data_IF_711983668581
#
_entry.id   IF_711983668581
#
_cell.length_a   1.000
_cell.length_b   1.000
_cell.length_c   1.000
_cell.angle_alpha   90.00
_cell.angle_beta   90.00
_cell.angle_gamma   90.00
#
_symmetry.space_group_name_H-M   'P 1'
#
loop_
_entity.id
_entity.type
_entity.pdbx_description
1 polymer ?
#
# COMPACT_ATOMS: atom_id res chain seq x y z
N UNK A 1 -43.11 35.31 -16.12
CA UNK A 1 -41.80 35.32 -15.68
C UNK A 1 -40.94 35.10 -14.50
N UNK A 2 -41.71 34.64 -13.60
CA UNK A 2 -40.99 34.16 -13.02
C UNK A 2 -40.23 32.57 -12.34
N UNK A 3 -41.09 31.85 -13.61
CA UNK A 3 -40.89 30.31 -13.56
C UNK A 3 -39.06 29.82 -13.81
N UNK A 4 -38.70 30.74 -15.05
CA UNK A 4 -37.46 30.90 -15.93
C UNK A 4 -36.63 31.42 -14.95
N UNK A 5 -36.41 32.14 -13.99
CA UNK A 5 -36.02 32.61 -13.13
C UNK A 5 -35.46 31.54 -12.00
N UNK A 6 -36.64 30.72 -11.58
CA UNK A 6 -36.40 29.83 -10.21
C UNK A 6 -35.98 28.58 -10.86
N UNK A 7 -35.62 27.98 -12.05
CA UNK A 7 -35.19 27.52 -12.14
C UNK A 7 -33.32 27.46 -12.52
N UNK A 8 -33.06 28.91 -13.25
CA UNK A 8 -31.77 29.01 -13.57
C UNK A 8 -31.73 29.14 -11.53
N UNK A 9 -32.01 29.79 -11.20
CA UNK A 9 -31.58 30.18 -9.48
C UNK A 9 -30.98 28.47 -9.08
N UNK A 10 -32.02 27.57 -8.98
CA UNK A 10 -31.95 26.07 -8.55
C UNK A 10 -30.62 25.49 -9.50
N UNK A 11 -30.73 25.72 -11.12
CA UNK A 11 -29.41 25.80 -11.66
C UNK A 11 -28.01 25.68 -11.02
N UNK A 12 -28.07 27.20 -10.62
CA UNK A 12 -26.88 27.44 -10.18
C UNK A 12 -26.46 27.10 -8.80
N UNK A 13 -27.69 26.97 -7.88
CA UNK A 13 -27.82 26.45 -6.60
C UNK A 13 -26.66 24.68 -6.35
N UNK A 14 -27.70 24.07 -7.48
CA UNK A 14 -27.12 22.81 -7.56
C UNK A 14 -25.62 22.40 -8.32
N UNK A 15 -25.59 23.52 -9.07
CA UNK A 15 -23.38 23.64 -9.42
C UNK A 15 -22.64 24.30 -7.99
N UNK A 16 -23.14 24.79 -6.93
CA UNK A 16 -22.27 24.80 -6.27
C UNK A 16 -22.12 23.61 -5.17
N UNK A 17 -23.00 23.09 -5.15
CA UNK A 17 -23.24 22.11 -4.11
C UNK A 17 -22.85 21.20 -4.95
N UNK A 18 -22.97 20.53 -6.04
CA UNK A 18 -21.69 19.19 -6.95
C UNK A 18 -20.44 19.84 -6.73
N UNK A 19 -19.93 21.38 -6.98
CA UNK A 19 -18.52 21.64 -6.16
C UNK A 19 -18.32 21.58 -5.08
N UNK A 20 -19.03 22.04 -3.91
CA UNK A 20 -18.88 21.39 -2.66
C UNK A 20 -18.65 19.61 -2.54
N UNK A 21 -19.66 19.30 -2.82
CA UNK A 21 -19.61 17.92 -2.76
C UNK A 21 -18.08 17.36 -3.39
N UNK A 22 -17.73 18.46 -4.26
CA UNK A 22 -16.26 17.34 -4.88
C UNK A 22 -15.09 17.42 -4.59
N UNK A 23 -15.11 18.71 -3.42
CA UNK A 23 -14.47 19.40 -3.01
C UNK A 23 -14.18 18.63 -1.27
N UNK A 24 -15.45 18.36 -0.93
CA UNK A 24 -15.28 17.13 0.43
C UNK A 24 -14.69 16.04 0.20
N UNK A 25 -15.42 15.41 -1.22
CA UNK A 25 -14.40 14.27 -1.72
C UNK A 25 -12.88 14.07 -1.55
N UNK A 26 -12.35 15.37 -2.25
CA UNK A 26 -11.19 15.26 -2.16
C UNK A 26 -10.35 15.21 -0.92
N UNK A 27 -10.95 15.75 0.35
CA UNK A 27 -10.60 15.59 1.58
C UNK A 27 -10.38 14.11 2.25
N UNK A 28 -10.66 12.97 1.74
CA UNK A 28 -10.72 12.21 2.30
C UNK A 28 -9.78 11.29 1.34
N UNK A 29 -8.81 11.58 0.30
CA UNK A 29 -7.89 10.69 -0.37
C UNK A 29 -6.41 10.82 -0.20
N UNK A 30 -6.23 9.72 0.51
CA UNK A 30 -5.26 9.44 0.55
C UNK A 30 -4.59 9.10 -0.16
N UNK A 31 -3.29 9.66 -0.50
CA UNK A 31 -2.73 9.66 -1.40
C UNK A 31 -1.09 8.81 -1.28
N UNK A 32 -1.11 7.58 -1.40
CA UNK A 32 0.41 6.86 -1.54
C UNK A 32 0.78 7.71 -2.86
N UNK A 33 2.23 7.95 -2.08
CA UNK A 33 3.04 8.59 -3.34
C UNK A 33 4.55 8.40 -3.70
N UNK A 34 5.09 8.22 -4.77
CA UNK A 34 6.10 7.61 -5.04
C UNK A 34 7.41 9.34 -5.00
N UNK A 35 8.11 9.04 -3.96
CA UNK A 35 9.33 9.66 -3.87
C UNK A 35 9.41 10.87 -4.41
N UNK A 36 9.49 12.21 -4.43
CA UNK A 36 9.78 13.24 -5.90
C UNK A 36 8.46 13.27 -6.41
N UNK A 37 7.18 12.87 -6.23
CA UNK A 37 6.39 13.67 -7.34
C UNK A 37 5.44 14.38 -6.94
N UNK A 38 5.80 15.19 -5.31
CA UNK A 38 4.75 16.53 -4.94
C UNK A 38 5.71 17.63 -5.80
N UNK A 39 7.02 17.75 -6.30
CA UNK A 39 7.89 18.97 -6.41
C UNK A 39 7.07 19.78 -7.47
N UNK A 40 7.18 21.30 -7.88
CA UNK A 40 6.69 21.34 -8.62
C UNK A 40 8.02 21.47 -10.21
N UNK A 41 9.45 20.66 -9.36
CA UNK A 41 10.17 20.50 -10.65
C UNK A 41 10.62 18.59 -10.98
N UNK A 42 8.77 18.21 -10.22
CA UNK A 42 8.45 17.04 -10.38
C UNK A 42 8.74 16.03 -11.50
N UNK A 43 8.28 16.87 -12.66
CA UNK A 43 8.13 16.59 -14.44
C UNK A 43 7.13 15.41 -14.49
N UNK A 44 8.03 14.46 -15.11
CA UNK A 44 7.38 12.71 -15.51
C UNK A 44 6.69 12.41 -14.55
N UNK A 45 7.58 11.96 -13.21
CA UNK A 45 7.36 11.97 -12.12
C UNK A 45 5.88 12.52 -11.40
N UNK A 46 5.05 13.34 -11.74
CA UNK A 46 3.89 13.67 -11.21
C UNK A 46 2.75 13.46 -12.07
N UNK A 47 3.22 12.40 -12.83
CA UNK A 47 2.14 11.63 -13.67
C UNK A 47 1.22 10.47 -13.06
N UNK A 48 2.05 10.43 -11.74
CA UNK A 48 1.18 8.99 -10.76
C UNK A 48 0.33 9.62 -10.06
N UNK A 49 0.95 10.93 -9.95
CA UNK A 49 -0.15 11.63 -8.37
C UNK A 49 -1.16 12.31 -9.15
N UNK A 50 -0.27 13.50 -9.71
CA UNK A 50 -1.67 14.92 -10.50
C UNK A 50 -1.32 15.28 -11.82
N UNK A 51 -1.64 14.55 -12.64
CA UNK A 51 -1.59 15.34 -14.17
C UNK A 51 -1.98 16.49 -14.74
N UNK A 52 -1.79 17.73 -13.83
CA UNK A 52 -2.39 18.64 -14.43
C UNK A 52 -0.89 18.93 -13.88
N UNK A 53 0.42 18.61 -13.03
CA UNK A 53 1.45 19.00 -12.76
C UNK A 53 2.19 19.43 -14.10
N UNK A 54 2.24 18.61 -15.26
CA UNK A 54 2.84 18.16 -16.22
C UNK A 54 3.20 19.65 -16.68
N UNK A 55 1.90 20.44 -17.36
CA UNK A 55 1.86 21.88 -17.78
C UNK A 55 2.77 22.47 -16.95
N UNK A 56 2.70 22.67 -15.72
CA UNK A 56 3.38 23.38 -14.89
C UNK A 56 4.79 23.41 -15.21
N UNK A 57 5.64 22.17 -15.52
CA UNK A 57 7.10 21.82 -16.03
C UNK A 57 8.15 23.17 -16.60
N UNK A 58 8.58 23.67 -16.44
CA UNK A 58 9.55 24.09 -17.19
C UNK A 58 10.44 23.63 -18.38
N UNK A 59 10.52 22.37 -18.31
CA UNK A 59 10.71 21.42 -19.06
C UNK A 59 10.18 20.87 -20.60
N UNK A 60 10.58 21.44 -21.38
CA UNK A 60 9.78 20.86 -22.99
C UNK A 60 10.00 19.53 -23.19
N UNK A 61 10.83 18.14 -22.41
CA UNK A 61 10.58 17.01 -22.34
C UNK A 61 11.31 16.74 -20.91
N UNK A 62 10.39 15.43 -20.63
CA UNK A 62 11.18 14.89 -18.99
C UNK A 62 10.87 13.54 -19.62
N UNK A 63 11.46 12.84 -18.88
CA UNK A 63 11.61 11.70 -18.76
C UNK A 63 12.36 10.38 -17.43
N UNK A 64 11.47 9.48 -17.06
CA UNK A 64 12.05 9.01 -15.50
C UNK A 64 12.07 7.56 -15.80
N UNK A 65 13.29 6.79 -15.64
CA UNK A 65 13.39 5.53 -15.65
C UNK A 65 13.17 5.00 -13.87
N UNK A 66 12.67 3.57 -13.69
CA UNK A 66 12.64 3.06 -12.29
C UNK A 66 12.94 3.98 -11.41
N UNK A 67 11.73 4.67 -10.92
CA UNK A 67 10.94 5.18 -9.69
C UNK A 67 10.27 4.39 -8.90
N UNK A 68 10.69 3.68 -7.47
CA UNK A 68 9.54 2.93 -6.78
C UNK A 68 9.18 3.89 -5.27
N UNK A 69 8.29 3.16 -4.65
CA UNK A 69 7.81 3.83 -3.51
C UNK A 69 6.99 2.09 -3.17
N UNK A 70 7.53 2.09 -1.58
CA UNK A 70 6.93 1.13 -0.62
C UNK A 70 6.30 1.55 0.41
N UNK A 71 4.83 1.49 0.05
CA UNK A 71 4.38 1.91 1.86
C UNK A 71 4.00 0.50 2.47
N UNK A 72 4.05 0.48 3.67
CA UNK A 72 4.07 -0.26 4.81
C UNK A 72 3.35 0.15 6.08
N UNK A 73 2.28 -0.24 6.76
CA UNK A 73 1.54 -0.17 7.12
C UNK A 73 0.77 -1.15 8.13
N UNK A 74 1.13 -0.98 9.85
CA UNK A 74 0.48 -2.00 10.78
C UNK A 74 0.21 -1.63 11.87
N UNK A 75 -0.93 -1.74 12.68
CA UNK A 75 -0.85 -1.23 13.96
C UNK A 75 -0.68 -1.87 15.02
N UNK A 76 0.55 -3.32 14.85
CA UNK A 76 1.02 -4.27 15.87
C UNK A 76 2.67 -3.53 16.22
N UNK A 77 3.34 -2.89 15.39
CA UNK A 77 4.64 -2.61 15.73
C UNK A 77 4.60 -1.31 14.87
N UNK A 78 5.99 -0.46 16.20
CA UNK A 78 6.03 0.52 15.53
C UNK A 78 7.46 1.15 15.61
N UNK A 79 8.03 2.37 14.85
CA UNK A 79 9.49 2.52 15.70
C UNK A 79 9.33 3.79 15.81
N UNK A 80 9.63 4.52 16.48
CA UNK A 80 10.19 5.52 17.67
C UNK A 80 10.93 6.52 16.59
N UNK A 81 10.55 7.52 15.94
CA UNK A 81 10.86 8.61 15.02
C UNK A 81 12.30 9.05 15.69
N UNK A 82 13.09 9.12 16.80
CA UNK A 82 14.33 9.28 16.86
C UNK A 82 15.32 8.02 16.77
N UNK A 83 14.46 6.82 16.37
CA UNK A 83 15.44 5.56 15.91
C UNK A 83 15.05 5.43 14.22
N UNK A 84 14.55 5.76 14.10
CA UNK A 84 14.50 5.85 12.31
C UNK A 84 15.48 6.07 11.66
N UNK A 85 16.72 6.68 11.75
CA UNK A 85 17.66 6.79 11.22
C UNK A 85 18.57 5.19 11.62
N UNK A 86 18.95 5.03 12.53
CA UNK A 86 19.45 3.92 13.40
C UNK A 86 18.73 2.75 12.82
N UNK A 87 17.16 2.18 12.23
CA UNK A 87 16.74 1.29 11.52
C UNK A 87 17.08 1.20 10.10
N UNK A 88 17.65 2.37 9.38
CA UNK A 88 17.88 2.17 8.21
C UNK A 88 19.01 1.75 7.86
N UNK A 89 19.91 2.43 9.15
CA UNK A 89 21.97 1.99 9.20
C UNK A 89 22.38 1.31 9.94
N UNK A 90 21.59 0.59 10.39
CA UNK A 90 21.81 -0.31 12.04
C UNK A 90 21.22 -1.40 11.62
N UNK A 91 21.94 -2.62 11.26
CA UNK A 91 21.07 -3.20 10.80
C UNK A 91 20.69 -4.71 12.14
N UNK A 92 21.35 -4.31 12.98
CA UNK A 92 21.97 -5.56 14.40
C UNK A 92 21.31 -5.52 15.38
N UNK A 93 20.52 -4.46 15.42
CA UNK A 93 19.45 -4.01 16.26
C UNK A 93 17.83 -3.89 16.02
N UNK A 94 17.38 -4.27 14.85
CA UNK A 94 15.82 -4.38 14.14
C UNK A 94 14.91 -4.97 15.66
N UNK A 95 15.24 -6.24 15.88
CA UNK A 95 14.58 -7.08 16.65
C UNK A 95 14.80 -7.21 17.69
N UNK A 96 13.94 -7.02 19.00
CA UNK A 96 14.51 -7.07 20.93
C UNK A 96 15.01 -8.58 20.83
N UNK A 97 16.08 -8.32 21.36
CA UNK A 97 17.21 -9.65 21.69
C UNK A 97 16.45 -9.71 22.94
N UNK A 98 16.70 -10.73 23.56
CA UNK A 98 15.50 -11.01 25.04
C UNK A 98 16.89 -11.42 25.55
N UNK A 99 17.72 -11.19 26.79
CA UNK A 99 18.52 -11.68 28.22
C UNK A 99 17.90 -12.77 29.04
N UNK A 100 18.69 -13.75 29.33
CA UNK A 100 18.49 -14.45 30.29
C UNK A 100 17.13 -14.21 31.37
N UNK A 101 17.11 -12.88 31.67
CA UNK A 101 15.94 -12.39 32.42
C UNK A 101 14.75 -12.02 31.55
N UNK A 102 14.33 -12.40 30.64
CA UNK A 102 13.05 -12.20 29.67
C UNK A 102 13.51 -10.34 29.91
N UNK A 103 13.89 -9.39 29.93
CA UNK A 103 14.12 -8.45 29.74
C UNK A 103 14.50 -7.81 27.76
N UNK A 104 13.85 -6.95 27.27
CA UNK A 104 14.25 -6.53 26.03
C UNK A 104 15.17 -5.87 26.38
N UNK A 105 16.50 -6.29 25.43
CA UNK A 105 17.34 -5.16 25.05
C UNK A 105 17.87 -4.62 23.73
N UNK A 106 18.21 -3.33 23.78
CA UNK A 106 18.69 -3.39 21.81
C UNK A 106 18.12 -3.30 20.77
N UNK A 107 16.52 -2.86 21.06
CA UNK A 107 15.99 -2.74 19.74
C UNK A 107 15.49 -1.41 19.16
N UNK A 108 14.71 -1.62 18.31
CA UNK A 108 14.45 -0.77 17.21
C UNK A 108 13.07 -0.66 16.77
N UNK A 109 12.32 -1.73 16.96
CA UNK A 109 10.74 -2.01 16.56
C UNK A 109 10.05 -2.69 18.11
N UNK A 110 9.29 -1.82 18.18
CA UNK A 110 8.69 -1.84 19.22
C UNK A 110 7.01 -2.08 18.73
N UNK A 111 6.40 -3.48 20.05
CA UNK A 111 5.13 -3.67 19.62
C UNK A 111 4.62 -2.93 20.76
N UNK A 112 3.23 -2.74 19.84
CA UNK A 112 1.97 -2.12 20.69
C UNK A 112 0.23 -3.17 20.67
N UNK A 113 1.03 -3.99 21.63
CA UNK A 113 0.39 -5.08 22.44
C UNK A 113 -1.14 -4.42 23.07
N UNK A 114 -2.20 -4.43 22.43
CA UNK A 114 -3.45 -4.08 22.95
C UNK A 114 -4.08 -5.18 23.33
N UNK A 115 -3.39 -6.51 22.34
CA UNK A 115 -4.35 -8.21 22.85
C UNK A 115 -5.62 -8.11 21.51
N UNK A 116 -5.76 -7.11 20.45
CA UNK A 116 -7.01 -7.05 19.61
C UNK A 116 -6.35 -7.67 18.35
N UNK A 117 -6.90 -7.86 17.40
CA UNK A 117 -6.65 -8.03 16.20
C UNK A 117 -5.87 -7.09 15.00
N UNK A 118 -5.02 -7.61 14.56
CA UNK A 118 -3.90 -6.65 13.96
C UNK A 118 -3.90 -6.43 12.03
N UNK A 119 -4.08 -5.55 11.49
CA UNK A 119 -3.92 -5.28 10.20
C UNK A 119 -2.49 -5.06 9.80
N UNK A 120 -2.19 -5.58 8.67
CA UNK A 120 -1.31 -4.95 8.10
C UNK A 120 -1.41 -4.29 6.37
N UNK A 121 -1.02 -3.73 5.87
CA UNK A 121 -0.91 -3.87 4.53
C UNK A 121 0.49 -2.84 4.08
N UNK A 122 0.34 -3.47 2.43
CA UNK A 122 1.94 -3.46 2.20
C UNK A 122 1.74 -2.69 0.66
N UNK A 123 2.65 -2.15 0.42
CA UNK A 123 2.19 -1.46 -1.24
C UNK A 123 3.73 -1.32 -1.73
N UNK A 124 3.91 -1.88 -3.23
CA UNK A 124 4.98 -1.52 -3.79
C UNK A 124 4.58 -1.32 -5.33
N UNK A 125 4.71 0.02 -5.14
CA UNK A 125 4.76 1.08 -6.66
C UNK A 125 5.92 1.09 -7.49
N UNK A 126 5.78 0.63 -8.71
CA UNK A 126 7.32 0.26 -9.45
C UNK A 126 6.99 1.36 -10.82
N UNK A 127 7.21 2.57 -10.91
CA UNK A 127 6.90 3.29 -12.15
C UNK A 127 8.43 2.88 -13.20
N UNK A 128 8.21 2.26 -14.27
CA UNK A 128 9.19 1.76 -15.11
C UNK A 128 9.47 2.49 -16.31
N UNK A 129 8.77 3.39 -16.58
CA UNK A 129 9.05 4.31 -17.29
C UNK A 129 7.73 5.60 -17.27
N UNK A 130 8.55 6.81 -17.03
CA UNK A 130 7.59 8.28 -17.75
C UNK A 130 8.02 9.20 -18.74
N UNK A 131 7.57 9.67 -19.17
CA UNK A 131 7.31 10.42 -20.21
C UNK A 131 6.44 11.70 -20.40
N UNK A 132 7.35 12.76 -20.81
CA UNK A 132 6.42 13.83 -20.27
C UNK A 132 6.69 14.59 -21.32
N UNK A 133 6.07 15.38 -22.17
CA UNK A 133 6.41 16.21 -23.08
C UNK A 133 5.38 17.86 -23.35
N UNK A 134 6.25 18.39 -23.10
CA UNK A 134 5.13 19.97 -23.67
C UNK A 134 5.05 21.04 -25.01
N UNK A 135 3.81 20.48 -24.92
CA UNK A 135 3.16 20.69 -26.80
C UNK A 135 3.18 22.44 -26.71
N UNK A 136 3.21 22.91 -26.49
CA UNK A 136 3.22 24.55 -25.81
C UNK A 136 3.35 24.84 -24.25
N UNK A 137 3.78 26.10 -24.17
CA UNK A 137 3.37 26.89 -22.76
C UNK A 137 2.14 26.67 -21.61
N UNK A 138 1.47 25.92 -22.38
CA UNK A 138 -0.02 25.98 -21.57
C UNK A 138 -0.67 24.57 -21.78
N UNK A 139 -0.03 23.40 -22.30
CA UNK A 139 -0.63 22.32 -22.56
C UNK A 139 0.75 21.00 -22.77
N UNK A 140 0.69 20.02 -22.14
CA UNK A 140 1.49 18.80 -21.74
C UNK A 140 0.83 17.64 -21.53
N UNK A 141 1.50 16.87 -22.61
CA UNK A 141 1.14 15.27 -22.79
C UNK A 141 1.62 14.50 -22.13
N UNK A 142 1.69 13.09 -21.35
CA UNK A 142 2.80 12.06 -20.22
C UNK A 142 1.95 10.73 -20.90
N UNK A 143 3.09 9.80 -20.64
CA UNK A 143 3.00 8.77 -20.70
C UNK A 143 3.75 7.97 -19.08
N UNK A 144 2.77 6.80 -18.93
CA UNK A 144 3.91 6.07 -17.86
C UNK A 144 3.23 4.71 -18.15
N UNK A 145 4.06 3.81 -17.79
CA UNK A 145 4.47 2.43 -17.56
C UNK A 145 4.37 2.03 -15.89
N UNK A 146 3.85 1.56 -15.21
CA UNK A 146 3.60 1.33 -13.96
C UNK A 146 3.23 0.09 -13.39
N UNK A 147 3.99 -0.81 -12.20
CA UNK A 147 3.57 -1.83 -11.88
C UNK A 147 3.31 -1.76 -10.31
N UNK A 148 2.05 -2.36 -9.89
CA UNK A 148 1.95 -2.24 -8.78
C UNK A 148 1.50 -3.56 -8.28
N UNK A 149 1.57 -3.81 -6.90
CA UNK A 149 1.27 -5.00 -5.72
C UNK A 149 0.74 -4.44 -4.52
N UNK A 150 0.00 -4.60 -4.45
CA UNK A 150 -0.73 -4.78 -3.00
C UNK A 150 -0.97 -5.70 -2.23
N UNK A 151 -0.77 -5.71 -0.52
CA UNK A 151 -0.95 -7.02 0.09
C UNK A 151 -1.40 -6.22 1.29
N UNK A 152 -2.55 -6.72 2.00
CA UNK A 152 -3.01 -6.81 3.00
C UNK A 152 -3.56 -8.07 3.93
N UNK A 153 -3.12 -7.90 5.17
CA UNK A 153 -3.68 -8.83 6.05
C UNK A 153 -4.57 -8.29 7.05
N UNK A 154 -5.84 -9.02 7.54
CA UNK A 154 -6.83 -7.93 8.31
C UNK A 154 -7.24 -9.29 9.27
N UNK A 155 -7.76 -8.90 10.51
CA UNK A 155 -8.17 -9.52 11.57
C UNK A 155 -7.19 -10.62 12.12
N UNK A 156 -5.89 -10.38 11.83
CA UNK A 156 -4.34 -11.00 12.18
C UNK A 156 -4.69 -11.31 14.06
N UNK A 157 -4.70 -12.45 14.40
CA UNK A 157 -4.81 -12.45 15.99
C UNK A 157 -2.92 -11.76 16.70
N UNK A 158 -3.70 -11.16 17.76
CA UNK A 158 -2.42 -10.99 18.14
C UNK A 158 -1.05 -11.30 18.84
N UNK A 159 -1.37 -12.60 18.71
CA UNK A 159 -0.08 -13.95 19.22
C UNK A 159 0.66 -13.88 18.28
N UNK A 160 0.36 -13.86 16.74
CA UNK A 160 0.61 -14.10 15.90
C UNK A 160 1.73 -13.24 15.20
N UNK A 161 1.86 -11.98 15.23
CA UNK A 161 3.09 -10.93 14.79
C UNK A 161 3.93 -10.47 15.70
N UNK A 162 3.27 -11.24 17.17
CA UNK A 162 4.11 -10.96 18.57
C UNK A 162 4.81 -12.33 18.15
N UNK A 163 4.97 -13.32 18.13
CA UNK A 163 5.71 -14.62 17.97
C UNK A 163 6.65 -14.32 16.90
N UNK A 164 5.66 -14.10 15.35
CA UNK A 164 7.08 -14.17 14.33
C UNK A 164 7.88 -12.76 14.60
N UNK A 165 7.49 -11.95 14.67
CA UNK A 165 8.73 -10.44 14.45
C UNK A 165 9.18 -10.24 15.41
N UNK A 166 8.80 -10.76 17.02
CA UNK A 166 9.54 -10.46 18.49
C UNK A 166 10.13 -11.73 18.75
N UNK A 167 9.63 -12.89 18.27
CA UNK A 167 10.44 -13.74 18.73
C UNK A 167 10.70 -14.48 19.96
N UNK A 168 9.08 -14.06 20.73
CA UNK A 168 9.39 -14.28 22.62
C UNK A 168 9.74 -15.16 22.97
N UNK A 169 11.06 -15.40 23.89
CA UNK A 169 11.95 -16.43 24.50
C UNK A 169 10.73 -16.96 25.72
N UNK A 170 10.39 -17.81 25.40
CA UNK A 170 9.98 -18.72 26.73
C UNK A 170 9.07 -18.16 27.49
N UNK A 171 7.85 -16.87 27.06
CA UNK A 171 7.06 -16.35 27.52
C UNK A 171 5.81 -17.07 27.95
N UNK A 172 5.82 -17.72 29.36
CA UNK A 172 4.66 -18.20 29.66
C UNK A 172 3.43 -17.93 28.78
N UNK A 173 3.40 -16.24 29.87
CA UNK A 173 2.07 -15.33 29.40
C UNK A 173 1.65 -15.40 27.52
N UNK A 174 2.29 -16.24 27.31
CA UNK A 174 1.64 -16.05 25.39
C UNK A 174 1.36 -17.89 25.48
N UNK A 175 1.90 -18.25 26.25
CA UNK A 175 1.44 -20.32 26.51
C UNK A 175 0.05 -20.21 26.51
N UNK A 176 -0.55 -21.28 25.71
CA UNK A 176 -2.20 -21.53 25.82
C UNK A 176 -2.63 -21.97 24.54
N UNK A 177 -3.56 -22.15 24.42
CA UNK A 177 -5.00 -22.30 23.37
C UNK A 177 -5.43 -21.29 23.17
N UNK A 178 -5.87 -20.80 21.68
CA UNK A 178 -6.17 -20.22 20.92
C UNK A 178 -7.40 -20.50 19.67
N UNK A 179 -8.27 -19.61 19.36
CA UNK A 179 -9.51 -19.49 18.46
C UNK A 179 -9.73 -18.65 17.80
N UNK A 180 -9.42 -18.24 16.15
CA UNK A 180 -9.49 -17.07 15.71
C UNK A 180 -10.54 -17.58 14.85
N UNK A 181 -11.18 -16.67 14.05
CA UNK A 181 -11.98 -16.43 13.09
C UNK A 181 -11.84 -15.33 12.30
N UNK A 182 -12.30 -15.36 10.72
CA UNK A 182 -12.37 -14.02 10.05
C UNK A 182 -11.06 -13.45 9.77
N UNK A 183 -9.70 -13.87 9.90
CA UNK A 183 -8.90 -13.53 9.60
C UNK A 183 -8.86 -13.82 7.81
N UNK A 184 -7.89 -12.37 6.95
CA UNK A 184 -8.01 -12.51 5.86
C UNK A 184 -6.77 -11.79 5.13
N UNK A 185 -6.15 -12.74 4.16
CA UNK A 185 -5.13 -12.02 3.71
C UNK A 185 -5.60 -11.87 2.19
N UNK A 186 -5.14 -11.01 1.81
CA UNK A 186 -5.21 -10.56 -0.01
C UNK A 186 -3.87 -9.90 -0.53
N UNK A 187 -3.65 -10.18 -1.62
CA UNK A 187 -2.34 -9.96 -2.91
C UNK A 187 -3.09 -9.35 -4.25
N UNK A 188 -3.17 -8.33 -4.85
CA UNK A 188 -3.09 -7.87 -6.03
C UNK A 188 -1.87 -7.38 -6.71
N UNK A 189 -1.71 -7.70 -8.14
CA UNK A 189 -0.85 -7.43 -8.70
C UNK A 189 -1.45 -6.82 -9.92
N UNK A 190 -0.97 -6.04 -10.36
CA UNK A 190 -1.39 -5.04 -12.06
C UNK A 190 -0.46 -4.37 -12.35
N UNK A 191 -0.44 -4.36 -13.89
CA UNK A 191 0.15 -3.31 -14.52
C UNK A 191 -0.58 -2.05 -14.93
N UNK A 192 -0.13 -0.95 -15.07
CA UNK A 192 -0.95 0.16 -15.88
C UNK A 192 -0.11 0.97 -16.99
N UNK A 193 -0.86 1.46 -17.80
CA UNK A 193 0.12 1.55 -19.23
C UNK A 193 -1.58 2.94 -19.12
N UNK A 194 -0.44 4.24 -18.96
CA UNK A 194 -1.13 5.79 -18.20
C UNK A 194 -0.75 6.40 -19.52
N UNK A 195 -2.24 6.93 -20.22
CA UNK A 195 -1.85 8.40 -21.23
C UNK A 195 -2.71 9.85 -20.44
N UNK A 196 -1.51 10.61 -19.85
CA UNK A 196 -1.92 12.09 -19.82
C UNK A 196 -2.22 13.31 -20.75
N UNK A 197 -2.84 13.70 -20.38
CA UNK A 197 -2.74 15.22 -21.23
C UNK A 197 -3.44 16.35 -19.75
N UNK A 198 -2.70 17.55 -19.95
CA UNK A 198 -2.58 18.14 -19.36
C UNK A 198 -2.61 20.20 -19.55
N UNK A 199 -3.65 20.59 -19.22
CA UNK A 199 -3.86 22.12 -19.97
C UNK A 199 -3.66 23.40 -18.78
N UNK A 200 -3.29 24.38 -18.79
CA UNK A 200 -3.28 25.80 -18.31
C UNK A 200 -4.97 25.97 -18.31
N UNK A 201 -5.81 26.58 -17.48
CA UNK A 201 -6.92 26.82 -17.17
C UNK A 201 -6.95 28.41 -17.68
N UNK A 202 -6.69 28.71 -16.43
CA UNK A 202 -6.51 30.46 -16.32
C UNK A 202 -4.67 30.45 -15.68
N UNK A 203 -4.56 31.89 -15.76
CA UNK A 203 -3.40 32.65 -15.38
C UNK A 203 -3.69 34.20 -15.12
N UNK A 204 -3.31 34.50 -13.85
CA UNK A 204 -3.22 35.94 -13.59
C UNK A 204 -2.23 36.27 -12.27
N UNK A 205 -2.11 37.44 -12.43
CA UNK A 205 -0.37 37.70 -11.58
C UNK A 205 0.47 36.04 -10.94
N UNK A 206 0.03 35.90 -9.73
CA UNK A 206 0.24 34.81 -9.09
C UNK A 206 -0.45 33.65 -8.73
N UNK A 207 -1.86 33.78 -9.10
CA UNK A 207 -2.85 32.59 -9.31
C UNK A 207 -2.62 31.73 -10.72
N UNK A 208 -2.72 30.68 -10.74
CA UNK A 208 -2.63 29.92 -11.76
C UNK A 208 -3.64 28.58 -10.96
N UNK A 209 -4.08 27.94 -12.52
CA UNK A 209 -5.00 26.96 -12.15
C UNK A 209 -4.80 26.19 -13.97
N UNK A 210 -4.71 24.87 -13.30
CA UNK A 210 -4.38 23.48 -14.06
C UNK A 210 -5.28 22.70 -14.14
N UNK A 211 -5.52 22.06 -14.84
CA UNK A 211 -6.20 20.79 -15.33
C UNK A 211 -5.58 19.83 -16.21
N UNK A 212 -5.61 18.65 -15.30
CA UNK A 212 -4.90 17.17 -15.96
C UNK A 212 -6.19 16.40 -16.07
N UNK A 213 -6.16 15.13 -16.93
CA UNK A 213 -6.61 13.85 -17.00
C UNK A 213 -5.55 12.89 -17.70
N UNK A 214 -5.68 11.76 -16.91
CA UNK A 214 -5.05 10.39 -17.03
C UNK A 214 -6.20 9.67 -17.76
N UNK A 215 -5.82 8.28 -19.11
CA UNK A 215 -6.67 7.49 -18.94
C UNK A 215 -5.83 6.43 -18.94
N UNK A 216 -6.07 5.50 -18.31
CA UNK A 216 -5.14 3.84 -17.77
C UNK A 216 -5.65 2.65 -18.40
N UNK A 217 -4.92 2.05 -18.67
CA UNK A 217 -5.20 0.71 -19.16
C UNK A 217 -4.74 -0.44 -17.98
N UNK A 218 -5.48 -0.94 -17.61
CA UNK A 218 -5.02 -2.03 -15.99
C UNK A 218 -4.93 -3.20 -16.86
N UNK A 219 -3.80 -4.10 -16.14
CA UNK A 219 -3.37 -5.20 -16.57
C UNK A 219 -3.27 -5.92 -15.31
N UNK A 220 -3.81 -6.63 -14.92
CA UNK A 220 -4.09 -7.75 -13.86
C UNK A 220 -3.43 -8.47 -14.58
N UNK A 221 -2.39 -9.33 -13.55
CA UNK A 221 -1.68 -10.27 -14.21
C UNK A 221 -1.66 -11.69 -12.58
N UNK A 222 -1.70 -10.98 -11.23
CA UNK A 222 -1.81 -12.02 -10.07
C UNK A 222 -3.10 -11.86 -9.24
N UNK A 223 -3.48 -12.04 -8.67
CA UNK A 223 -4.33 -11.75 -7.61
C UNK A 223 -4.51 -13.42 -6.59
N UNK A 224 -4.58 -13.28 -5.44
CA UNK A 224 -4.75 -14.19 -4.35
C UNK A 224 -5.78 -13.65 -3.00
N UNK A 225 -6.32 -14.25 -2.56
CA UNK A 225 -7.49 -14.24 -1.61
C UNK A 225 -7.35 -15.29 -0.58
N UNK A 226 -7.02 -15.69 0.67
CA UNK A 226 -7.02 -16.49 1.59
C UNK A 226 -8.37 -15.71 2.44
N UNK A 227 -9.18 -16.55 2.95
CA UNK A 227 -9.99 -16.39 4.30
C UNK A 227 -9.89 -17.34 5.09
N UNK A 228 -9.70 -17.43 6.39
CA UNK A 228 -9.64 -18.12 7.57
C UNK A 228 -10.46 -18.01 8.26
N UNK A 229 -12.02 -18.78 8.36
CA UNK A 229 -13.09 -18.74 8.99
C UNK A 229 -12.81 -19.58 9.77
N UNK A 230 -11.95 -20.37 10.47
CA UNK A 230 -11.75 -21.20 11.42
C UNK A 230 -10.29 -21.06 12.22
N UNK A 231 -9.68 -20.85 12.51
CA UNK A 231 -8.14 -21.29 13.23
C UNK A 231 -8.19 -21.36 14.65
N UNK A 232 -7.53 -22.81 14.87
CA UNK A 232 -7.84 -23.43 16.31
C UNK A 232 -6.19 -23.94 16.15
N UNK A 233 -5.57 -23.13 17.50
CA UNK A 233 -4.08 -23.27 17.50
C UNK A 233 -3.54 -23.48 19.24
N UNK A 234 -2.49 -23.71 19.38
CA UNK A 234 -1.64 -23.92 20.92
C UNK A 234 -0.40 -23.17 20.40
N UNK A 235 0.17 -22.42 21.23
CA UNK A 235 1.69 -21.97 21.64
C UNK A 235 1.93 -22.56 22.88
N UNK A 236 2.84 -23.48 22.70
CA UNK A 236 3.49 -24.43 23.41
C UNK A 236 5.32 -23.99 23.15
N UNK A 237 5.53 -24.26 24.69
CA UNK A 237 7.15 -24.70 24.93
C UNK A 237 7.80 -25.76 23.85
N UNK A 238 8.83 -24.66 23.41
CA UNK A 238 9.63 -25.66 22.53
C UNK A 238 10.82 -26.26 23.61
N UNK A 239 10.78 -27.53 23.60
CA UNK A 239 11.98 -28.08 24.58
C UNK A 239 13.59 -27.80 23.76
N UNK A 240 13.82 -27.99 22.71
CA UNK A 240 14.60 -28.30 21.90
C UNK A 240 15.08 -26.96 21.51
N UNK A 241 14.46 -25.46 20.99
CA UNK A 241 14.98 -24.54 20.45
C UNK A 241 14.68 -23.62 22.07
N UNK A 242 15.37 -22.53 21.97
CA UNK A 242 14.64 -21.24 23.15
C UNK A 242 13.78 -20.35 22.60
N UNK A 243 12.84 -20.78 21.77
CA UNK A 243 11.39 -19.95 21.16
C UNK A 243 9.96 -21.32 21.71
N UNK A 244 8.98 -20.73 22.12
CA UNK A 244 7.77 -20.69 21.81
C UNK A 244 7.41 -21.42 20.25
N UNK A 245 6.80 -22.42 19.76
CA UNK A 245 6.02 -22.89 18.84
C UNK A 245 4.37 -22.82 18.70
N UNK A 246 4.34 -22.90 17.53
CA UNK A 246 2.89 -22.50 17.10
C UNK A 246 2.13 -24.01 16.81
N UNK A 247 1.50 -24.54 17.61
CA UNK A 247 0.94 -26.11 17.09
C UNK A 247 -0.56 -25.51 15.99
N UNK A 248 -1.02 -25.61 14.80
CA UNK A 248 -1.99 -25.89 14.44
C UNK A 248 -3.09 -26.85 14.78
N UNK A 249 -3.81 -27.00 15.45
CA UNK A 249 -4.95 -27.96 15.76
C UNK A 249 -5.80 -28.11 14.59
N UNK A 250 -6.55 -27.32 14.32
CA UNK A 250 -7.94 -27.25 13.08
C UNK A 250 -7.43 -25.51 12.00
N UNK A 251 -7.80 -26.23 10.88
CA UNK A 251 -7.57 -24.93 9.79
C UNK A 251 -8.46 -25.36 9.26
N UNK A 252 -10.04 -24.31 9.01
CA UNK A 252 -10.95 -24.12 7.82
C UNK A 252 -10.59 -22.83 7.30
N UNK A 253 -10.12 -23.11 6.06
CA UNK A 253 -9.50 -21.85 5.05
C UNK A 253 -10.46 -21.88 3.42
N UNK A 254 -10.92 -20.87 2.87
CA UNK A 254 -10.98 -20.61 1.51
C UNK A 254 -9.75 -19.85 1.07
N UNK A 255 -9.50 -20.21 -0.05
CA UNK A 255 -8.38 -19.99 -0.73
C UNK A 255 -8.65 -19.95 -2.57
N UNK A 256 -8.72 -18.84 -2.80
CA UNK A 256 -9.00 -18.08 -4.62
C UNK A 256 -7.59 -17.49 -4.53
N UNK A 257 -7.03 -17.69 -5.82
CA UNK A 257 -6.17 -16.93 -6.70
C UNK A 257 -6.32 -17.35 -8.77
N UNK A 258 -5.31 -16.41 -8.38
CA UNK A 258 -5.58 -16.07 -10.25
C UNK A 258 -4.05 -15.86 -10.36
N UNK A 259 -2.92 -17.05 -10.98
CA UNK A 259 -1.44 -16.62 -11.14
C UNK A 259 -1.37 -16.06 -12.88
N UNK A 260 -0.15 -16.14 -13.53
CA UNK A 260 0.14 -16.03 -14.73
C UNK A 260 0.72 -17.19 -14.92
N UNK A 261 -0.07 -18.00 -15.24
CA UNK A 261 0.26 -19.83 -15.37
C UNK A 261 -0.47 -20.38 -16.35
N UNK A 262 -0.07 -21.82 -16.57
CA UNK A 262 -1.34 -22.29 -17.64
C UNK A 262 -1.68 -23.69 -16.66
N UNK A 263 -3.09 -22.79 -15.99
CA UNK A 263 -4.05 -24.38 -15.48
C UNK A 263 -4.37 -25.26 -16.15
N UNK A 264 -4.19 -25.68 -17.23
CA UNK A 264 -4.51 -26.99 -17.79
C UNK A 264 -3.06 -27.59 -17.34
N UNK A 265 -2.32 -27.86 -16.55
CA UNK A 265 -1.43 -28.68 -16.56
C UNK A 265 -1.47 -28.65 -15.30
N UNK A 266 -1.85 -30.55 -14.76
CA UNK A 266 -2.16 -30.56 -13.55
C UNK A 266 -0.69 -30.61 -12.09
N UNK A 267 -1.76 -29.41 -11.55
CA UNK A 267 -0.75 -29.35 -10.13
C UNK A 267 -0.45 -30.46 -9.46
N UNK A 268 0.55 -31.34 -9.37
CA UNK A 268 1.09 -32.03 -8.54
C UNK A 268 2.20 -31.47 -7.70
N UNK A 269 2.05 -31.39 -6.45
CA UNK A 269 2.97 -31.14 -5.51
C UNK A 269 4.00 -31.16 -5.66
N UNK A 270 4.39 -32.17 -6.60
CA UNK A 270 5.68 -32.52 -7.05
C UNK A 270 6.44 -31.41 -8.08
N UNK A 271 5.53 -30.89 -8.93
CA UNK A 271 5.86 -29.98 -9.89
C UNK A 271 6.88 -28.94 -9.85
N UNK A 272 6.21 -28.29 -8.65
CA UNK A 272 7.21 -26.35 -7.78
C UNK A 272 8.31 -26.92 -7.11
N UNK A 273 8.51 -27.84 -6.67
CA UNK A 273 9.67 -28.22 -6.21
C UNK A 273 10.80 -28.78 -6.66
N UNK A 274 10.32 -29.47 -7.94
CA UNK A 274 11.46 -30.00 -8.50
C UNK A 274 12.22 -29.29 -9.51
N UNK A 275 12.05 -28.13 -9.63
CA UNK A 275 13.40 -27.17 -10.44
C UNK A 275 14.44 -26.09 -9.77
N UNK A 276 14.19 -26.72 -8.15
CA UNK A 276 15.94 -25.45 -7.74
C UNK A 276 16.72 -26.76 -7.48
#
# INVERSE_FOLDING_TARGET
>A
INFAAAIFNVMHTLKYIFIYMLLLISTFSYSQTLIGTRSNYSGSNSLSLNPSLISTSYLYADFSLFNFGITAFNDFAYINGSDFRDFLFKKDHIFPTYEVNGYRTNFLLYDNIDKKTNNIYESLDLNLLSLMFSINENQAVGFSFNTRVYTSGTNIPWEIPELCAFRTKNNPEYRGHYQSSEMRVASLEWMEVALSYSRKIHERYLNRVDAGITAKYLIGYSAAVGNINNLDYEILENSVDDYDSIVVNKINADLAYSLPINYGESFTSQGVFDNS
#
